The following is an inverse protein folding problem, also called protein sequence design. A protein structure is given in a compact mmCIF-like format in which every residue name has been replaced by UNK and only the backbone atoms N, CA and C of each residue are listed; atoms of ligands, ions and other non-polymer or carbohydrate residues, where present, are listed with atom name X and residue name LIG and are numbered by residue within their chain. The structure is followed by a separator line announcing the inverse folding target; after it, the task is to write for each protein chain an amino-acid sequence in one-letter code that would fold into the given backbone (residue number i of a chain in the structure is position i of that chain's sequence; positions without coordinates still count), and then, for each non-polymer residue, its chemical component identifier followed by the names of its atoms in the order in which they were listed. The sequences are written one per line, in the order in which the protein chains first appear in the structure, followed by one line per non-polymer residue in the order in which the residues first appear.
data_IF_737301805534
#
_entry.id   IF_737301805534
#
_cell.length_a   1.000
_cell.length_b   1.000
_cell.length_c   1.000
_cell.angle_alpha   90.00
_cell.angle_beta   90.00
_cell.angle_gamma   90.00
#
_symmetry.space_group_name_H-M   'P 1'
#
loop_
_entity.id
_entity.type
_entity.pdbx_description
1 polymer ?
2 non-polymer ?
3 non-polymer ?
4 non-polymer ?
5 water ?
#
# COMPACT_ATOMS: atom_id res chain seq x y z
N UNK A 10 12.15 -8.18 -12.55
CA UNK A 10 11.96 -8.77 -11.22
C UNK A 10 11.71 -7.75 -10.13
N UNK A 11 10.59 -7.96 -9.42
CA UNK A 11 10.30 -7.31 -8.14
C UNK A 11 11.32 -7.87 -7.12
N UNK A 12 12.03 -7.02 -6.32
CA UNK A 12 13.05 -7.56 -5.43
C UNK A 12 12.46 -8.38 -4.28
N UNK A 13 13.24 -9.36 -3.83
CA UNK A 13 12.90 -10.14 -2.65
C UNK A 13 13.09 -9.25 -1.43
N UNK A 14 12.44 -9.59 -0.32
CA UNK A 14 12.60 -8.80 0.89
C UNK A 14 14.02 -8.87 1.42
N UNK A 15 14.50 -7.83 2.13
CA UNK A 15 15.88 -7.84 2.68
C UNK A 15 15.93 -8.36 4.11
N UNK A 16 14.79 -8.69 4.70
CA UNK A 16 14.75 -9.15 6.09
C UNK A 16 14.99 -10.64 6.19
N UNK A 17 15.10 -11.15 7.43
CA UNK A 17 15.42 -12.57 7.62
C UNK A 17 14.27 -13.56 7.41
N UNK A 18 13.04 -13.08 7.33
CA UNK A 18 11.89 -13.97 7.23
C UNK A 18 11.57 -14.21 5.76
N UNK A 19 11.25 -15.45 5.42
CA UNK A 19 10.51 -15.84 4.23
C UNK A 19 9.12 -15.21 4.22
N UNK A 20 8.58 -15.01 3.02
CA UNK A 20 7.36 -14.25 2.82
C UNK A 20 6.30 -15.11 2.13
N UNK A 21 5.11 -15.14 2.72
CA UNK A 21 3.93 -15.75 2.14
C UNK A 21 3.00 -14.69 1.62
N UNK A 22 2.06 -15.08 0.77
CA UNK A 22 1.05 -14.14 0.26
C UNK A 22 -0.28 -14.86 0.05
N UNK A 23 -1.40 -14.22 0.40
CA UNK A 23 -2.73 -14.75 0.08
C UNK A 23 -3.70 -13.58 -0.16
N UNK A 24 -4.94 -13.89 -0.61
CA UNK A 24 -5.98 -12.88 -0.75
C UNK A 24 -7.10 -13.13 0.22
N UNK A 25 -7.71 -12.08 0.75
CA UNK A 25 -8.87 -12.23 1.62
C UNK A 25 -9.98 -11.27 1.19
N UNK A 26 -11.20 -11.80 0.97
CA UNK A 26 -12.34 -10.95 0.74
C UNK A 26 -13.44 -11.30 1.74
N UNK A 27 -13.78 -10.36 2.62
CA UNK A 27 -14.87 -10.53 3.56
C UNK A 27 -15.58 -9.21 3.99
N UNK A 28 -16.93 -9.10 3.88
CA UNK A 28 -17.79 -10.04 3.15
C UNK A 28 -17.54 -9.99 1.62
N UNK A 29 -18.37 -10.71 0.86
CA UNK A 29 -18.30 -10.84 -0.60
C UNK A 29 -18.81 -9.60 -1.38
N UNK A 30 -19.45 -8.63 -0.70
CA UNK A 30 -20.13 -7.51 -1.37
C UNK A 30 -19.15 -6.37 -1.71
N UNK A 31 -19.60 -5.40 -2.53
CA UNK A 31 -18.87 -4.15 -2.81
C UNK A 31 -18.55 -3.31 -1.53
N UNK A 32 -19.18 -3.64 -0.39
CA UNK A 32 -18.99 -2.98 0.90
C UNK A 32 -18.10 -3.79 1.87
N UNK A 33 -17.74 -5.00 1.47
CA UNK A 33 -16.86 -5.85 2.25
C UNK A 33 -15.43 -5.38 2.13
N UNK A 34 -14.50 -6.09 2.81
CA UNK A 34 -13.07 -5.81 2.70
C UNK A 34 -12.50 -6.77 1.67
N UNK A 35 -11.69 -6.24 0.73
CA UNK A 35 -10.82 -7.03 -0.14
C UNK A 35 -9.36 -6.62 0.19
N UNK A 36 -8.53 -7.58 0.62
CA UNK A 36 -7.12 -7.27 0.81
C UNK A 36 -6.18 -8.37 0.28
N UNK A 37 -4.96 -7.99 -0.09
CA UNK A 37 -3.86 -8.92 -0.32
C UNK A 37 -2.99 -8.91 0.95
N UNK A 38 -2.81 -10.08 1.56
CA UNK A 38 -1.98 -10.24 2.77
C UNK A 38 -0.56 -10.71 2.43
N UNK A 39 0.46 -10.01 2.97
CA UNK A 39 1.87 -10.43 2.96
C UNK A 39 2.26 -10.70 4.39
N UNK A 40 2.95 -11.82 4.61
CA UNK A 40 3.13 -12.28 5.97
C UNK A 40 4.40 -13.15 6.12
N UNK A 41 5.01 -13.18 7.33
CA UNK A 41 6.14 -14.09 7.56
C UNK A 41 5.67 -15.51 7.37
N UNK A 42 6.34 -16.27 6.53
CA UNK A 42 5.87 -17.62 6.17
C UNK A 42 6.79 -18.69 6.73
N UNK A 43 6.18 -19.83 7.08
CA UNK A 43 6.87 -21.01 7.62
C UNK A 43 7.77 -21.64 6.53
N UNK A 44 7.32 -21.58 5.27
CA UNK A 44 7.90 -22.31 4.14
C UNK A 44 8.30 -21.38 3.03
N UNK A 45 9.20 -21.87 2.16
CA UNK A 45 9.83 -21.12 1.09
C UNK A 45 9.87 -21.89 -0.24
N UNK A 46 9.01 -22.91 -0.40
CA UNK A 46 8.98 -23.75 -1.61
C UNK A 46 7.59 -23.76 -2.25
N UNK A 47 6.83 -22.69 -2.05
CA UNK A 47 5.58 -22.57 -2.78
C UNK A 47 5.82 -21.92 -4.12
N UNK A 48 4.84 -21.99 -5.02
CA UNK A 48 4.79 -21.14 -6.21
C UNK A 48 4.82 -19.67 -5.82
N UNK A 49 5.56 -18.86 -6.60
CA UNK A 49 5.56 -17.40 -6.47
C UNK A 49 4.17 -16.88 -6.78
N UNK A 50 3.88 -15.65 -6.34
CA UNK A 50 2.55 -15.07 -6.42
C UNK A 50 2.37 -14.37 -7.77
N UNK A 51 1.28 -14.69 -8.50
CA UNK A 51 0.91 -14.00 -9.74
C UNK A 51 0.66 -12.49 -9.46
N UNK A 52 1.40 -11.61 -10.16
CA UNK A 52 1.46 -10.18 -9.85
C UNK A 52 0.11 -9.48 -10.16
N UNK A 53 -0.40 -9.65 -11.37
CA UNK A 53 -1.72 -9.13 -11.75
C UNK A 53 -2.59 -10.37 -12.13
N UNK A 54 -3.54 -10.75 -11.26
CA UNK A 54 -4.16 -12.07 -11.40
C UNK A 54 -5.34 -12.23 -12.37
N UNK A 55 -5.86 -11.14 -12.96
CA UNK A 55 -7.08 -11.26 -13.79
C UNK A 55 -6.96 -10.36 -14.97
N UNK A 56 -7.45 -10.83 -16.15
CA UNK A 56 -7.46 -10.05 -17.39
C UNK A 56 -8.11 -8.66 -17.22
N UNK A 57 -9.14 -8.55 -16.37
CA UNK A 57 -9.94 -7.32 -16.21
C UNK A 57 -9.12 -6.21 -15.54
N UNK A 58 -8.10 -6.58 -14.72
CA UNK A 58 -7.13 -5.58 -14.22
C UNK A 58 -6.37 -4.87 -15.38
N UNK A 59 -5.96 -5.62 -16.41
CA UNK A 59 -5.32 -5.05 -17.61
C UNK A 59 -6.26 -4.14 -18.42
N UNK A 60 -7.56 -4.53 -18.55
CA UNK A 60 -8.60 -3.69 -19.14
C UNK A 60 -8.73 -2.40 -18.38
N UNK A 61 -8.86 -2.48 -17.06
CA UNK A 61 -8.90 -1.29 -16.21
C UNK A 61 -7.64 -0.46 -16.33
N UNK A 62 -6.45 -1.10 -16.33
CA UNK A 62 -5.18 -0.37 -16.53
C UNK A 62 -5.15 0.37 -17.86
N UNK A 63 -5.61 -0.28 -18.93
CA UNK A 63 -5.65 0.33 -20.26
C UNK A 63 -6.60 1.57 -20.29
N UNK A 64 -7.80 1.45 -19.68
CA UNK A 64 -8.74 2.58 -19.51
C UNK A 64 -8.07 3.72 -18.77
N UNK A 65 -7.35 3.43 -17.67
CA UNK A 65 -6.73 4.46 -16.83
C UNK A 65 -5.60 5.17 -17.58
N UNK A 66 -4.90 4.44 -18.47
CA UNK A 66 -3.82 5.06 -19.24
C UNK A 66 -4.32 5.83 -20.49
N UNK A 67 -5.62 5.82 -20.75
CA UNK A 67 -6.22 6.52 -21.89
C UNK A 67 -6.00 5.84 -23.23
N UNK A 68 -5.82 4.51 -23.24
CA UNK A 68 -5.73 3.71 -24.47
C UNK A 68 -7.03 2.89 -24.70
N UNK A 69 -7.15 2.24 -25.88
CA UNK A 69 -8.24 1.29 -26.19
C UNK A 69 -8.06 0.06 -25.30
N UNK A 70 -9.17 -0.58 -24.86
CA UNK A 70 -9.13 -1.74 -23.96
C UNK A 70 -8.31 -2.92 -24.54
N UNK A 71 -8.05 -2.89 -25.88
CA UNK A 71 -7.23 -3.83 -26.64
C UNK A 71 -5.73 -3.68 -26.37
N UNK A 72 -5.28 -2.46 -26.02
CA UNK A 72 -3.96 -2.30 -25.40
C UNK A 72 -3.89 -3.06 -24.08
N UNK A 73 -5.03 -3.21 -23.41
CA UNK A 73 -5.18 -4.07 -22.23
C UNK A 73 -4.76 -5.50 -22.48
N UNK A 74 -5.24 -6.07 -23.61
CA UNK A 74 -4.82 -7.38 -24.12
C UNK A 74 -3.31 -7.49 -24.39
N UNK A 75 -2.68 -6.42 -24.89
CA UNK A 75 -1.23 -6.42 -25.16
C UNK A 75 -0.45 -6.37 -23.80
N UNK A 76 -0.92 -5.55 -22.86
CA UNK A 76 -0.33 -5.51 -21.52
C UNK A 76 -0.42 -6.86 -20.85
N UNK A 77 -1.57 -7.54 -21.03
CA UNK A 77 -1.81 -8.90 -20.52
C UNK A 77 -0.81 -9.87 -21.15
N UNK A 78 -0.61 -9.82 -22.49
CA UNK A 78 0.42 -10.58 -23.19
C UNK A 78 1.81 -10.39 -22.57
N UNK A 79 2.21 -9.14 -22.30
CA UNK A 79 3.54 -8.83 -21.80
C UNK A 79 3.74 -9.13 -20.32
N UNK A 80 2.68 -8.96 -19.48
CA UNK A 80 2.83 -8.94 -18.02
C UNK A 80 1.95 -9.97 -17.28
N UNK A 81 1.07 -10.66 -18.01
CA UNK A 81 0.06 -11.55 -17.43
C UNK A 81 0.59 -12.79 -16.71
N UNK A 82 1.85 -13.17 -16.97
CA UNK A 82 2.47 -14.34 -16.33
C UNK A 82 3.57 -13.91 -15.31
N UNK A 83 3.79 -12.58 -15.18
CA UNK A 83 4.75 -12.04 -14.24
C UNK A 83 4.37 -12.44 -12.79
N UNK A 84 5.37 -12.84 -12.00
CA UNK A 84 5.14 -13.17 -10.59
C UNK A 84 5.88 -12.18 -9.70
N UNK A 85 5.65 -12.27 -8.40
CA UNK A 85 6.32 -11.47 -7.38
C UNK A 85 6.86 -12.46 -6.32
N UNK A 86 8.07 -12.24 -5.72
CA UNK A 86 8.67 -13.30 -4.89
C UNK A 86 8.06 -13.46 -3.48
N UNK A 87 6.81 -13.89 -3.44
CA UNK A 87 6.12 -14.23 -2.20
C UNK A 87 5.52 -15.62 -2.42
N UNK A 88 5.62 -16.48 -1.42
CA UNK A 88 5.15 -17.86 -1.47
C UNK A 88 3.65 -17.90 -1.37
N UNK A 89 2.98 -18.22 -2.49
CA UNK A 89 1.51 -18.13 -2.55
C UNK A 89 0.88 -19.14 -1.58
N UNK A 90 -0.01 -18.68 -0.66
CA UNK A 90 -0.70 -19.56 0.33
C UNK A 90 0.21 -20.32 1.28
N UNK A 91 1.43 -19.83 1.50
CA UNK A 91 2.33 -20.51 2.44
C UNK A 91 1.72 -20.45 3.86
N UNK A 92 1.95 -21.46 4.73
CA UNK A 92 1.54 -21.30 6.12
C UNK A 92 2.28 -20.11 6.77
N UNK A 93 1.58 -19.38 7.63
CA UNK A 93 2.15 -18.32 8.47
C UNK A 93 3.24 -18.89 9.35
N UNK A 94 4.35 -18.16 9.53
CA UNK A 94 5.37 -18.52 10.51
C UNK A 94 4.75 -18.48 11.93
N UNK A 95 4.72 -19.61 12.65
CA UNK A 95 4.09 -19.61 13.98
C UNK A 95 4.99 -19.04 15.08
N UNK A 96 4.39 -18.77 16.25
CA UNK A 96 5.07 -18.55 17.52
C UNK A 96 5.60 -17.14 17.73
N UNK A 97 5.01 -16.19 17.03
CA UNK A 97 5.37 -14.78 17.17
C UNK A 97 4.18 -13.91 16.86
N UNK A 98 3.98 -12.84 17.65
CA UNK A 98 2.99 -11.81 17.34
C UNK A 98 3.64 -10.75 16.47
N UNK A 99 3.01 -10.50 15.33
CA UNK A 99 3.53 -9.60 14.32
C UNK A 99 2.80 -8.26 14.36
N UNK A 100 3.56 -7.14 14.29
CA UNK A 100 2.89 -5.85 14.01
C UNK A 100 2.22 -5.85 12.63
N UNK A 101 1.22 -4.96 12.47
CA UNK A 101 0.35 -4.92 11.30
C UNK A 101 0.43 -3.59 10.60
N UNK A 102 0.65 -3.65 9.30
CA UNK A 102 0.57 -2.48 8.43
C UNK A 102 -0.67 -2.65 7.57
N UNK A 103 -1.51 -1.61 7.53
CA UNK A 103 -2.56 -1.56 6.50
C UNK A 103 -1.99 -0.64 5.40
N UNK A 104 -2.03 -1.09 4.13
CA UNK A 104 -1.44 -0.36 3.01
C UNK A 104 -2.49 0.10 1.98
N UNK A 105 -2.44 1.40 1.61
CA UNK A 105 -3.36 2.03 0.65
C UNK A 105 -2.69 2.40 -0.69
N UNK A 106 -3.28 1.88 -1.77
CA UNK A 106 -2.74 2.06 -3.13
C UNK A 106 -3.09 3.42 -3.75
N UNK A 107 -2.34 3.80 -4.78
CA UNK A 107 -2.61 5.00 -5.58
C UNK A 107 -3.77 4.88 -6.54
N UNK A 108 -4.09 6.03 -7.20
CA UNK A 108 -5.05 6.14 -8.29
C UNK A 108 -4.60 5.28 -9.46
N UNK A 109 -5.52 4.49 -10.04
CA UNK A 109 -5.18 3.61 -11.14
C UNK A 109 -4.52 2.31 -10.72
N UNK A 110 -4.22 2.15 -9.44
CA UNK A 110 -3.59 0.94 -8.94
C UNK A 110 -4.64 0.00 -8.34
N UNK A 111 -4.23 -0.97 -7.53
CA UNK A 111 -5.14 -1.93 -6.87
C UNK A 111 -4.25 -2.70 -5.91
N UNK A 112 -4.74 -3.77 -5.24
CA UNK A 112 -4.02 -4.33 -4.06
C UNK A 112 -2.63 -4.95 -4.33
N UNK A 113 -2.38 -5.41 -5.55
CA UNK A 113 -1.25 -6.30 -5.84
C UNK A 113 0.04 -5.53 -6.26
N UNK A 114 -0.05 -4.19 -6.42
CA UNK A 114 0.96 -3.42 -7.18
C UNK A 114 2.03 -2.73 -6.32
N UNK A 115 2.04 -3.02 -5.01
CA UNK A 115 3.04 -2.55 -4.03
C UNK A 115 3.60 -3.75 -3.27
N UNK A 116 3.81 -4.87 -4.01
CA UNK A 116 4.42 -6.05 -3.42
C UNK A 116 5.90 -5.82 -3.05
N UNK A 117 6.64 -4.94 -3.78
CA UNK A 117 8.05 -4.74 -3.35
C UNK A 117 8.07 -4.23 -1.88
N UNK A 118 7.21 -3.28 -1.55
CA UNK A 118 7.02 -2.81 -0.17
C UNK A 118 6.47 -3.88 0.76
N UNK A 119 5.36 -4.51 0.36
CA UNK A 119 4.65 -5.50 1.19
C UNK A 119 5.51 -6.71 1.56
N UNK A 120 6.26 -7.23 0.59
CA UNK A 120 7.21 -8.36 0.75
C UNK A 120 8.34 -7.93 1.67
N UNK A 121 8.93 -6.74 1.43
CA UNK A 121 10.03 -6.32 2.29
C UNK A 121 9.59 -6.16 3.75
N UNK A 122 8.41 -5.53 3.97
CA UNK A 122 7.89 -5.35 5.33
C UNK A 122 7.69 -6.72 5.98
N UNK A 123 7.07 -7.67 5.22
CA UNK A 123 6.82 -9.02 5.74
C UNK A 123 8.12 -9.76 6.04
N UNK A 124 9.16 -9.56 5.19
CA UNK A 124 10.44 -10.21 5.40
C UNK A 124 11.12 -9.74 6.72
N UNK A 125 10.69 -8.58 7.27
CA UNK A 125 11.18 -8.04 8.54
C UNK A 125 10.25 -8.34 9.74
N UNK A 126 9.22 -9.15 9.54
CA UNK A 126 8.34 -9.63 10.61
C UNK A 126 7.04 -8.87 10.78
N UNK A 127 6.54 -8.24 9.70
CA UNK A 127 5.23 -7.55 9.68
C UNK A 127 4.20 -8.41 9.00
N UNK A 128 2.94 -8.32 9.45
CA UNK A 128 1.84 -8.69 8.55
C UNK A 128 1.41 -7.42 7.83
N UNK A 129 1.19 -7.51 6.52
CA UNK A 129 0.80 -6.38 5.70
C UNK A 129 -0.52 -6.69 5.03
N UNK A 130 -1.52 -5.82 5.23
CA UNK A 130 -2.80 -5.91 4.53
C UNK A 130 -2.92 -4.80 3.54
N UNK A 131 -2.63 -5.13 2.27
CA UNK A 131 -2.78 -4.23 1.13
C UNK A 131 -4.24 -4.26 0.66
N UNK A 132 -5.00 -3.23 1.05
CA UNK A 132 -6.43 -3.03 0.74
C UNK A 132 -6.66 -2.82 -0.78
N UNK A 133 -7.74 -3.37 -1.31
CA UNK A 133 -8.19 -2.94 -2.63
C UNK A 133 -9.41 -2.05 -2.42
N UNK A 134 -9.31 -0.80 -2.87
CA UNK A 134 -10.36 0.17 -2.61
C UNK A 134 -11.49 -0.01 -3.61
N UNK A 135 -12.76 0.21 -3.13
CA UNK A 135 -13.99 0.14 -3.92
C UNK A 135 -14.60 1.51 -4.15
N UNK A 136 -13.76 2.56 -4.09
CA UNK A 136 -14.16 3.97 -4.28
C UNK A 136 -14.11 4.38 -5.76
N UNK A 137 -13.80 3.43 -6.69
CA UNK A 137 -13.60 3.68 -8.14
C UNK A 137 -12.29 4.48 -8.41
N UNK A 138 -11.32 4.48 -7.43
CA UNK A 138 -9.95 4.94 -7.64
C UNK A 138 -9.05 3.81 -8.14
N UNK A 139 -9.43 2.54 -7.92
CA UNK A 139 -8.65 1.43 -8.51
C UNK A 139 -8.94 1.40 -10.00
N UNK A 140 -7.95 1.02 -10.83
CA UNK A 140 -8.22 0.89 -12.26
C UNK A 140 -9.27 -0.21 -12.46
N UNK A 141 -9.21 -1.27 -11.65
CA UNK A 141 -10.31 -2.24 -11.57
C UNK A 141 -10.35 -2.82 -10.18
N UNK A 142 -11.54 -3.30 -9.77
CA UNK A 142 -11.74 -4.18 -8.60
C UNK A 142 -12.97 -5.12 -8.85
N UNK A 143 -13.15 -6.14 -8.03
CA UNK A 143 -14.33 -6.96 -8.18
C UNK A 143 -14.87 -7.31 -6.84
N UNK A 144 -16.11 -7.80 -6.83
CA UNK A 144 -16.89 -8.25 -5.68
C UNK A 144 -18.01 -9.15 -6.24
N UNK A 145 -18.93 -9.59 -5.39
CA UNK A 145 -20.01 -10.49 -5.78
C UNK A 145 -21.33 -9.85 -5.39
N UNK A 146 -22.31 -9.89 -6.29
CA UNK A 146 -23.61 -9.23 -6.10
C UNK A 146 -24.32 -9.83 -4.91
N UNK A 147 -24.15 -11.15 -4.70
CA UNK A 147 -24.77 -11.86 -3.60
C UNK A 147 -24.08 -13.19 -3.30
N UNK A 148 -24.65 -13.96 -2.33
CA UNK A 148 -24.04 -15.19 -1.85
C UNK A 148 -23.97 -16.28 -2.93
N UNK A 149 -25.00 -16.39 -3.79
CA UNK A 149 -24.98 -17.33 -4.91
C UNK A 149 -23.86 -17.01 -5.88
N UNK A 150 -23.71 -15.70 -6.23
CA UNK A 150 -22.65 -15.25 -7.16
C UNK A 150 -21.25 -15.57 -6.59
N UNK A 151 -21.06 -15.36 -5.27
CA UNK A 151 -19.80 -15.64 -4.56
C UNK A 151 -19.46 -17.14 -4.65
N UNK A 152 -20.42 -18.03 -4.30
CA UNK A 152 -20.33 -19.50 -4.40
C UNK A 152 -19.83 -20.00 -5.75
N UNK A 153 -20.42 -19.51 -6.86
CA UNK A 153 -20.03 -19.96 -8.21
C UNK A 153 -18.87 -19.14 -8.80
N UNK A 154 -18.39 -18.13 -8.07
CA UNK A 154 -17.30 -17.25 -8.48
C UNK A 154 -17.67 -16.39 -9.68
N UNK A 155 -18.93 -15.89 -9.71
CA UNK A 155 -19.41 -14.98 -10.74
C UNK A 155 -19.08 -13.52 -10.31
N UNK A 156 -17.92 -13.06 -10.79
CA UNK A 156 -17.35 -11.77 -10.40
C UNK A 156 -18.11 -10.60 -11.02
N UNK A 157 -18.39 -9.55 -10.23
CA UNK A 157 -18.84 -8.27 -10.77
C UNK A 157 -17.65 -7.31 -10.68
N UNK A 158 -17.32 -6.67 -11.80
CA UNK A 158 -16.18 -5.78 -11.93
C UNK A 158 -16.58 -4.33 -11.85
N UNK A 159 -15.80 -3.53 -11.16
CA UNK A 159 -15.99 -2.11 -10.98
C UNK A 159 -14.72 -1.42 -11.51
N UNK A 160 -14.88 -0.50 -12.48
CA UNK A 160 -13.76 0.14 -13.17
C UNK A 160 -13.53 1.55 -12.66
N UNK A 161 -12.30 2.07 -12.82
CA UNK A 161 -11.95 3.47 -12.53
C UNK A 161 -13.00 4.42 -13.04
N UNK A 162 -13.40 5.38 -12.19
CA UNK A 162 -14.25 6.50 -12.55
C UNK A 162 -13.40 7.67 -13.01
N UNK A 163 -13.69 8.22 -14.20
CA UNK A 163 -13.05 9.48 -14.63
C UNK A 163 -13.90 10.66 -14.22
N UNK A 164 -13.27 11.75 -13.74
CA UNK A 164 -14.03 12.89 -13.26
C UNK A 164 -13.99 14.01 -14.28
N UNK A 165 -15.07 14.77 -14.35
CA UNK A 165 -15.10 16.09 -14.95
C UNK A 165 -14.47 17.07 -13.94
N UNK A 166 -13.87 18.16 -14.44
CA UNK A 166 -13.22 19.23 -13.68
C UNK A 166 -13.97 19.66 -12.42
N UNK A 167 -15.29 19.87 -12.49
CA UNK A 167 -16.07 20.38 -11.35
C UNK A 167 -16.56 19.26 -10.39
N UNK A 168 -16.17 18.00 -10.63
CA UNK A 168 -16.38 16.88 -9.71
C UNK A 168 -15.14 16.64 -8.85
N UNK A 169 -13.99 17.24 -9.24
CA UNK A 169 -12.68 16.94 -8.65
C UNK A 169 -12.67 17.08 -7.15
N UNK A 170 -12.88 18.29 -6.61
CA UNK A 170 -12.77 18.55 -5.16
C UNK A 170 -13.63 17.59 -4.34
N UNK A 171 -14.92 17.57 -4.68
CA UNK A 171 -15.97 16.85 -4.01
C UNK A 171 -15.79 15.32 -4.07
N UNK A 172 -15.58 14.75 -5.28
CA UNK A 172 -15.48 13.32 -5.42
C UNK A 172 -14.17 12.81 -4.85
N UNK A 173 -13.04 13.54 -5.04
CA UNK A 173 -11.77 13.07 -4.46
C UNK A 173 -11.85 13.02 -2.95
N UNK A 174 -12.54 14.01 -2.35
CA UNK A 174 -12.74 14.02 -0.91
C UNK A 174 -13.68 12.87 -0.47
N UNK A 175 -14.77 12.60 -1.20
CA UNK A 175 -15.66 11.45 -0.91
C UNK A 175 -14.85 10.15 -0.97
N UNK A 176 -13.97 10.04 -1.96
CA UNK A 176 -13.13 8.85 -2.16
C UNK A 176 -12.13 8.62 -1.03
N UNK A 177 -11.47 9.70 -0.56
CA UNK A 177 -10.47 9.58 0.50
C UNK A 177 -11.15 9.15 1.82
N UNK A 178 -12.37 9.67 2.03
CA UNK A 178 -13.13 9.27 3.22
C UNK A 178 -13.58 7.82 3.14
N UNK A 179 -14.09 7.37 1.99
CA UNK A 179 -14.35 5.93 1.80
C UNK A 179 -13.09 5.05 1.98
N UNK A 180 -11.96 5.49 1.42
CA UNK A 180 -10.66 4.84 1.56
C UNK A 180 -10.27 4.68 3.06
N UNK A 181 -10.34 5.75 3.87
CA UNK A 181 -10.12 5.70 5.33
C UNK A 181 -11.03 4.67 5.98
N UNK A 182 -12.35 4.69 5.63
CA UNK A 182 -13.30 3.75 6.20
C UNK A 182 -12.89 2.29 5.88
N UNK A 183 -12.46 2.06 4.62
CA UNK A 183 -11.96 0.77 4.15
C UNK A 183 -10.69 0.33 4.87
N UNK A 184 -9.81 1.28 5.22
CA UNK A 184 -8.65 0.95 6.06
C UNK A 184 -9.05 0.56 7.47
N UNK A 185 -9.99 1.29 8.10
CA UNK A 185 -10.51 0.92 9.41
C UNK A 185 -11.19 -0.44 9.40
N UNK A 186 -11.99 -0.68 8.37
CA UNK A 186 -12.75 -1.92 8.22
C UNK A 186 -11.80 -3.10 8.06
N UNK A 187 -10.74 -2.92 7.26
CA UNK A 187 -9.69 -3.96 7.10
C UNK A 187 -8.99 -4.26 8.41
N UNK A 188 -8.66 -3.21 9.22
CA UNK A 188 -8.08 -3.38 10.56
C UNK A 188 -8.98 -4.23 11.44
N UNK A 189 -10.25 -3.83 11.59
CA UNK A 189 -11.25 -4.57 12.36
C UNK A 189 -11.37 -6.03 11.89
N UNK A 190 -11.33 -6.26 10.56
CA UNK A 190 -11.40 -7.64 10.03
C UNK A 190 -10.24 -8.48 10.56
N UNK A 191 -9.00 -7.97 10.40
CA UNK A 191 -7.78 -8.65 10.85
C UNK A 191 -7.79 -8.84 12.36
N UNK A 192 -8.19 -7.79 13.10
CA UNK A 192 -8.28 -7.89 14.57
C UNK A 192 -9.27 -8.92 15.02
N UNK A 193 -10.42 -9.03 14.32
CA UNK A 193 -11.42 -10.05 14.67
C UNK A 193 -10.94 -11.44 14.32
N UNK A 194 -10.25 -11.61 13.14
CA UNK A 194 -9.61 -12.88 12.80
C UNK A 194 -8.55 -13.28 13.88
N UNK A 195 -7.81 -12.27 14.40
CA UNK A 195 -6.77 -12.52 15.38
C UNK A 195 -7.35 -13.11 16.68
N UNK A 196 -8.54 -12.67 17.10
CA UNK A 196 -9.31 -13.40 18.13
C UNK A 196 -9.47 -14.92 17.86
N UNK A 197 -9.86 -15.25 16.63
CA UNK A 197 -10.28 -16.60 16.26
C UNK A 197 -11.73 -16.65 15.81
N UNK A 198 -12.38 -15.48 15.66
CA UNK A 198 -13.67 -15.32 15.00
C UNK A 198 -13.66 -16.00 13.63
N UNK A 199 -14.58 -16.98 13.42
CA UNK A 199 -14.63 -17.67 12.13
C UNK A 199 -15.02 -16.68 11.05
N UNK A 200 -14.25 -16.66 9.96
CA UNK A 200 -14.52 -15.82 8.80
C UNK A 200 -14.42 -16.76 7.60
N UNK A 201 -15.46 -16.81 6.78
CA UNK A 201 -15.40 -17.60 5.55
C UNK A 201 -14.99 -16.66 4.39
N UNK A 202 -13.72 -16.78 3.95
CA UNK A 202 -13.16 -16.06 2.81
C UNK A 202 -14.09 -16.24 1.61
N UNK A 203 -14.49 -15.12 0.96
CA UNK A 203 -15.35 -15.19 -0.24
C UNK A 203 -14.59 -15.79 -1.41
N UNK A 204 -13.26 -15.77 -1.34
CA UNK A 204 -12.41 -16.42 -2.34
C UNK A 204 -12.08 -17.81 -1.81
N UNK A 205 -12.19 -18.83 -2.66
CA UNK A 205 -11.88 -20.18 -2.22
C UNK A 205 -10.39 -20.46 -2.46
N UNK A 206 -9.58 -20.26 -1.41
CA UNK A 206 -8.11 -20.34 -1.47
C UNK A 206 -7.58 -21.26 -0.37
N UNK A 207 -6.50 -21.98 -0.67
CA UNK A 207 -5.95 -22.95 0.29
C UNK A 207 -5.02 -22.28 1.31
N UNK A 208 -5.59 -21.31 2.05
CA UNK A 208 -4.97 -20.66 3.22
C UNK A 208 -6.04 -20.53 4.28
N UNK A 209 -5.86 -21.29 5.36
CA UNK A 209 -6.73 -21.28 6.54
C UNK A 209 -6.54 -19.99 7.36
N UNK A 210 -7.61 -19.18 7.47
CA UNK A 210 -7.54 -17.91 8.18
C UNK A 210 -7.39 -18.11 9.69
N UNK A 211 -7.67 -19.32 10.17
CA UNK A 211 -7.53 -19.72 11.57
C UNK A 211 -6.07 -19.64 12.09
N UNK A 212 -5.09 -19.74 11.18
CA UNK A 212 -3.66 -19.49 11.42
C UNK A 212 -3.38 -18.11 11.97
N UNK A 213 -4.19 -17.12 11.58
CA UNK A 213 -4.00 -15.74 12.00
C UNK A 213 -4.41 -15.51 13.45
N UNK A 214 -5.08 -16.51 14.08
CA UNK A 214 -5.47 -16.44 15.50
C UNK A 214 -4.23 -16.28 16.33
N UNK A 215 -4.24 -15.29 17.22
CA UNK A 215 -3.15 -14.96 18.17
C UNK A 215 -1.84 -14.61 17.46
N UNK A 216 -1.92 -14.04 16.25
CA UNK A 216 -0.73 -13.76 15.46
C UNK A 216 -0.38 -12.26 15.33
N UNK A 217 -1.27 -11.38 15.80
CA UNK A 217 -1.16 -9.92 15.63
C UNK A 217 -0.72 -9.30 16.94
N UNK A 218 0.33 -8.44 16.90
CA UNK A 218 0.69 -7.59 18.04
C UNK A 218 -0.32 -6.45 18.00
N UNK A 219 -1.37 -6.59 18.81
CA UNK A 219 -2.62 -5.84 18.61
C UNK A 219 -2.49 -4.32 18.81
N UNK A 220 -1.43 -3.85 19.47
CA UNK A 220 -1.19 -2.43 19.68
C UNK A 220 -0.24 -1.85 18.63
N UNK A 221 0.43 -2.71 17.85
CA UNK A 221 1.49 -2.24 16.95
C UNK A 221 0.94 -2.16 15.58
N UNK A 222 0.17 -1.10 15.33
CA UNK A 222 -0.52 -0.94 14.05
C UNK A 222 -0.14 0.35 13.34
N UNK A 223 0.17 0.25 12.05
CA UNK A 223 0.44 1.41 11.26
C UNK A 223 -0.32 1.38 9.97
N UNK A 224 -0.48 2.56 9.37
CA UNK A 224 -1.10 2.69 8.07
C UNK A 224 -0.04 3.32 7.16
N UNK A 225 0.17 2.71 5.98
CA UNK A 225 1.12 3.23 4.98
C UNK A 225 0.40 3.36 3.63
N UNK A 226 0.80 4.32 2.80
CA UNK A 226 0.22 4.36 1.46
C UNK A 226 0.92 5.31 0.53
N UNK A 227 0.71 5.10 -0.80
CA UNK A 227 1.35 5.85 -1.86
C UNK A 227 0.35 6.73 -2.59
N UNK A 228 0.69 8.02 -2.73
CA UNK A 228 -0.01 8.97 -3.63
C UNK A 228 -1.43 9.26 -3.07
N UNK A 229 -2.50 8.84 -3.77
CA UNK A 229 -3.86 8.79 -3.15
C UNK A 229 -3.85 8.03 -1.79
N UNK A 230 -3.10 6.96 -1.73
CA UNK A 230 -2.90 6.19 -0.51
C UNK A 230 -2.21 6.94 0.60
N UNK A 231 -1.41 7.95 0.22
CA UNK A 231 -0.69 8.83 1.14
C UNK A 231 -1.66 9.77 1.79
N UNK A 232 -2.62 10.29 1.02
CA UNK A 232 -3.75 11.05 1.59
C UNK A 232 -4.59 10.15 2.53
N UNK A 233 -4.77 8.88 2.14
CA UNK A 233 -5.58 7.91 2.89
C UNK A 233 -4.97 7.66 4.25
N UNK A 234 -3.62 7.54 4.33
CA UNK A 234 -2.88 7.52 5.61
C UNK A 234 -3.36 8.62 6.54
N UNK A 235 -3.45 9.86 6.02
CA UNK A 235 -3.70 11.02 6.87
C UNK A 235 -5.15 11.06 7.30
N UNK A 236 -6.05 10.85 6.35
CA UNK A 236 -7.48 10.73 6.67
C UNK A 236 -7.73 9.62 7.71
N UNK A 237 -7.13 8.43 7.51
CA UNK A 237 -7.27 7.27 8.38
C UNK A 237 -6.83 7.58 9.82
N UNK A 238 -5.61 8.12 9.98
CA UNK A 238 -5.07 8.54 11.28
C UNK A 238 -5.97 9.50 12.03
N UNK A 239 -6.53 10.51 11.31
CA UNK A 239 -7.39 11.51 11.97
C UNK A 239 -8.69 10.88 12.43
N UNK A 240 -9.15 9.83 11.76
CA UNK A 240 -10.40 9.24 12.23
C UNK A 240 -10.28 7.91 13.02
N UNK A 241 -9.14 7.25 13.07
CA UNK A 241 -9.05 5.94 13.74
C UNK A 241 -7.79 5.93 14.58
N UNK A 242 -7.95 6.12 15.90
CA UNK A 242 -6.83 6.18 16.81
C UNK A 242 -6.13 4.82 17.05
N UNK A 243 -6.71 3.72 16.56
CA UNK A 243 -6.08 2.39 16.64
C UNK A 243 -4.79 2.36 15.84
N UNK A 244 -4.70 3.15 14.77
CA UNK A 244 -3.45 3.34 14.04
C UNK A 244 -2.52 4.24 14.84
N UNK A 245 -1.29 3.78 15.13
CA UNK A 245 -0.38 4.50 16.06
C UNK A 245 0.62 5.41 15.36
N UNK A 246 0.78 5.24 14.04
CA UNK A 246 1.61 6.11 13.22
C UNK A 246 1.29 5.85 11.76
N UNK A 247 1.69 6.78 10.91
CA UNK A 247 1.48 6.69 9.47
C UNK A 247 2.70 7.09 8.66
N UNK A 248 2.85 6.46 7.49
CA UNK A 248 3.91 6.79 6.52
C UNK A 248 3.23 7.11 5.21
N UNK A 249 3.38 8.35 4.73
CA UNK A 249 2.74 8.78 3.48
C UNK A 249 3.84 8.77 2.44
N UNK A 250 3.71 7.91 1.44
CA UNK A 250 4.72 7.75 0.40
C UNK A 250 4.30 8.60 -0.78
N UNK A 251 5.01 9.72 -1.01
CA UNK A 251 4.71 10.70 -2.06
C UNK A 251 3.23 11.03 -2.06
N UNK A 252 2.69 11.50 -0.91
CA UNK A 252 1.26 11.74 -0.76
C UNK A 252 0.77 12.76 -1.80
N UNK A 253 -0.39 12.52 -2.38
CA UNK A 253 -1.15 13.47 -3.16
C UNK A 253 -2.20 14.04 -2.22
N UNK A 254 -2.02 15.30 -1.82
CA UNK A 254 -2.77 15.90 -0.68
C UNK A 254 -4.13 16.45 -1.04
N UNK A 255 -4.33 16.77 -2.32
CA UNK A 255 -5.58 17.32 -2.88
C UNK A 255 -6.91 16.69 -2.32
N UNK A 256 -7.08 15.33 -2.20
CA UNK A 256 -8.37 14.80 -1.65
C UNK A 256 -8.78 15.25 -0.25
N UNK A 257 -7.82 15.66 0.59
CA UNK A 257 -8.05 15.88 2.03
C UNK A 257 -8.93 17.09 2.32
N UNK A 258 -9.86 16.94 3.26
CA UNK A 258 -10.66 18.06 3.69
C UNK A 258 -9.87 19.04 4.53
N UNK A 259 -10.29 20.32 4.52
CA UNK A 259 -9.70 21.38 5.36
C UNK A 259 -9.67 21.05 6.84
N UNK A 260 -10.65 20.28 7.29
CA UNK A 260 -10.79 19.88 8.69
C UNK A 260 -9.67 18.96 9.20
N UNK A 261 -9.08 18.05 8.35
CA UNK A 261 -8.18 16.97 8.83
C UNK A 261 -6.86 17.45 9.40
N UNK A 262 -6.30 18.55 8.86
CA UNK A 262 -4.90 18.97 9.05
C UNK A 262 -4.48 19.17 10.47
N UNK A 263 -5.36 19.72 11.31
CA UNK A 263 -5.07 19.93 12.72
C UNK A 263 -5.49 18.71 13.59
N UNK A 264 -5.93 17.58 12.97
CA UNK A 264 -6.59 16.49 13.71
C UNK A 264 -5.75 15.18 13.59
N UNK A 265 -4.42 15.27 13.50
CA UNK A 265 -3.58 14.09 13.33
C UNK A 265 -2.62 13.99 14.54
N UNK A 266 -3.06 13.43 15.68
CA UNK A 266 -2.13 13.33 16.83
C UNK A 266 -0.97 12.35 16.63
N UNK A 267 -1.10 11.37 15.73
CA UNK A 267 -0.10 10.30 15.61
C UNK A 267 1.17 10.78 14.86
N UNK A 268 2.34 10.20 15.17
CA UNK A 268 3.52 10.45 14.32
C UNK A 268 3.27 10.17 12.83
N UNK A 269 3.80 11.04 11.95
CA UNK A 269 3.58 10.95 10.52
C UNK A 269 4.88 11.21 9.78
N UNK A 270 5.22 10.31 8.86
CA UNK A 270 6.45 10.40 8.07
C UNK A 270 6.09 10.61 6.59
N UNK A 271 6.63 11.66 5.99
CA UNK A 271 6.46 11.90 4.56
C UNK A 271 7.74 11.46 3.85
N UNK A 272 7.65 10.44 2.99
CA UNK A 272 8.79 10.06 2.12
C UNK A 272 8.42 10.47 0.72
N UNK A 273 9.16 11.42 0.13
CA UNK A 273 8.78 11.99 -1.17
C UNK A 273 9.75 11.61 -2.28
N UNK A 274 9.25 11.64 -3.50
CA UNK A 274 10.14 11.56 -4.66
C UNK A 274 10.59 12.97 -5.00
N UNK A 275 11.77 13.10 -5.63
CA UNK A 275 12.22 14.42 -6.09
C UNK A 275 11.31 15.09 -7.13
N UNK A 276 10.86 14.35 -8.14
CA UNK A 276 10.29 14.96 -9.34
C UNK A 276 8.77 15.10 -9.33
N UNK A 277 8.08 14.41 -8.43
CA UNK A 277 6.63 14.59 -8.34
C UNK A 277 6.19 15.88 -7.67
N UNK A 278 6.84 16.24 -6.54
CA UNK A 278 6.29 17.27 -5.62
C UNK A 278 6.26 18.68 -6.21
N UNK A 279 5.37 19.51 -5.66
CA UNK A 279 5.10 20.85 -6.15
C UNK A 279 4.64 21.68 -4.97
N UNK A 280 4.80 23.01 -4.99
CA UNK A 280 4.44 23.83 -3.81
C UNK A 280 3.04 23.63 -3.21
N UNK A 281 1.94 23.61 -4.02
CA UNK A 281 0.60 23.42 -3.43
C UNK A 281 0.50 22.15 -2.55
N UNK A 282 1.15 21.07 -3.00
CA UNK A 282 1.18 19.80 -2.30
C UNK A 282 2.04 19.87 -1.02
N UNK A 283 3.25 20.47 -1.08
CA UNK A 283 4.16 20.65 0.08
C UNK A 283 3.53 21.57 1.15
N UNK A 284 2.85 22.64 0.70
CA UNK A 284 2.12 23.54 1.62
C UNK A 284 1.10 22.73 2.44
N UNK A 285 0.34 21.84 1.77
CA UNK A 285 -0.61 20.96 2.45
C UNK A 285 0.07 20.02 3.46
N UNK A 286 1.19 19.36 3.07
CA UNK A 286 1.99 18.58 4.06
C UNK A 286 2.39 19.42 5.31
N UNK A 287 2.86 20.65 5.09
CA UNK A 287 3.29 21.53 6.19
C UNK A 287 2.14 21.93 7.13
N UNK A 288 0.89 21.94 6.63
CA UNK A 288 -0.32 22.14 7.45
C UNK A 288 -0.55 21.01 8.44
N UNK A 289 0.13 19.85 8.26
CA UNK A 289 -0.01 18.74 9.21
C UNK A 289 0.92 18.98 10.37
N UNK A 290 1.85 19.97 10.30
CA UNK A 290 2.84 20.20 11.37
C UNK A 290 2.28 21.04 12.50
N UNK A 291 2.74 20.76 13.74
CA UNK A 291 2.49 21.46 15.01
C UNK A 291 3.59 21.08 15.98
N UNK A 292 3.98 21.96 16.95
CA UNK A 292 5.15 21.65 17.80
C UNK A 292 4.95 20.42 18.68
N UNK A 293 3.69 20.14 19.07
CA UNK A 293 3.41 18.95 19.86
C UNK A 293 3.40 17.65 19.04
N UNK A 294 3.41 17.78 17.68
CA UNK A 294 3.33 16.63 16.79
C UNK A 294 4.65 16.18 16.23
N UNK A 295 4.81 14.86 16.10
CA UNK A 295 5.98 14.22 15.52
C UNK A 295 5.80 14.11 14.00
N UNK A 296 6.66 14.84 13.24
CA UNK A 296 6.65 14.92 11.78
C UNK A 296 8.03 14.80 11.23
N UNK A 297 8.18 14.02 10.15
CA UNK A 297 9.45 13.83 9.45
C UNK A 297 9.19 13.87 7.97
N UNK A 298 10.17 14.34 7.21
CA UNK A 298 10.05 14.40 5.76
C UNK A 298 11.41 14.20 5.16
N UNK A 299 11.47 13.31 4.19
CA UNK A 299 12.66 13.08 3.38
C UNK A 299 12.27 13.08 1.92
N UNK A 300 13.24 13.38 1.05
CA UNK A 300 13.05 13.31 -0.40
C UNK A 300 14.13 12.40 -0.96
N UNK A 301 13.73 11.41 -1.79
CA UNK A 301 14.65 10.49 -2.44
C UNK A 301 15.19 11.20 -3.70
N UNK A 302 16.51 11.48 -3.74
CA UNK A 302 17.15 12.19 -4.86
C UNK A 302 16.97 11.42 -6.16
N UNK A 303 16.63 12.12 -7.24
CA UNK A 303 16.57 11.53 -8.57
C UNK A 303 15.42 10.59 -8.80
N UNK A 304 14.42 10.58 -7.88
CA UNK A 304 13.27 9.65 -8.00
C UNK A 304 12.00 10.30 -8.57
N UNK A 305 11.13 9.46 -9.11
CA UNK A 305 9.85 9.86 -9.68
C UNK A 305 8.71 9.24 -8.85
N UNK A 306 7.48 9.64 -9.16
CA UNK A 306 6.27 9.25 -8.43
C UNK A 306 6.10 7.76 -8.34
N UNK A 307 6.28 7.08 -9.47
CA UNK A 307 6.10 5.63 -9.53
C UNK A 307 7.28 4.79 -9.01
N UNK A 308 8.37 5.43 -8.49
CA UNK A 308 9.44 4.65 -7.83
C UNK A 308 8.91 3.84 -6.62
N UNK A 309 7.74 4.21 -6.07
CA UNK A 309 7.18 3.48 -4.91
C UNK A 309 6.37 2.27 -5.30
N UNK A 310 5.94 2.19 -6.57
CA UNK A 310 5.08 1.12 -7.10
C UNK A 310 5.90 0.05 -7.82
N UNK A 311 5.34 -1.17 -7.96
CA UNK A 311 6.04 -2.30 -8.63
C UNK A 311 6.31 -2.06 -10.12
N UNK A 312 5.61 -1.10 -10.75
CA UNK A 312 5.81 -0.67 -12.13
C UNK A 312 7.23 -0.26 -12.39
N UNK A 313 7.92 0.21 -11.33
CA UNK A 313 9.34 0.61 -11.37
C UNK A 313 10.31 -0.58 -11.64
N UNK A 314 9.86 -1.82 -11.41
CA UNK A 314 10.69 -3.01 -11.65
C UNK A 314 10.20 -3.77 -12.84
N UNK A 315 9.14 -3.29 -13.49
CA UNK A 315 8.43 -4.07 -14.51
C UNK A 315 9.04 -3.96 -15.91
N UNK A 316 9.85 -2.91 -16.19
CA UNK A 316 10.48 -2.76 -17.51
C UNK A 316 11.98 -2.53 -17.34
N UNK A 317 12.67 -2.46 -18.48
CA UNK A 317 14.06 -2.02 -18.57
C UNK A 317 14.23 -0.54 -18.26
N UNK A 318 15.49 -0.09 -18.21
CA UNK A 318 15.86 1.25 -17.83
C UNK A 318 15.41 2.31 -18.81
N UNK A 319 15.53 2.05 -20.14
CA UNK A 319 15.18 3.05 -21.16
C UNK A 319 13.66 3.24 -21.25
N UNK A 320 12.91 2.13 -21.49
CA UNK A 320 11.44 2.15 -21.49
C UNK A 320 10.96 2.71 -20.15
N UNK A 321 11.60 2.29 -19.06
CA UNK A 321 11.21 2.74 -17.71
C UNK A 321 11.26 4.25 -17.54
N UNK A 322 12.37 4.85 -17.93
CA UNK A 322 12.57 6.29 -17.85
C UNK A 322 11.57 7.03 -18.74
N UNK A 323 11.33 6.49 -19.95
CA UNK A 323 10.42 7.03 -20.95
C UNK A 323 8.99 7.12 -20.42
N UNK A 324 8.49 6.02 -19.79
CA UNK A 324 7.16 5.91 -19.20
C UNK A 324 7.03 6.53 -17.81
N UNK A 325 8.11 7.20 -17.32
CA UNK A 325 8.20 7.79 -15.96
C UNK A 325 7.95 6.73 -14.87
N UNK A 326 8.40 5.49 -15.11
CA UNK A 326 8.32 4.44 -14.08
C UNK A 326 9.62 4.40 -13.27
N UNK A 327 10.71 4.97 -13.84
CA UNK A 327 12.03 4.99 -13.20
C UNK A 327 12.56 6.42 -13.25
N UNK A 328 13.38 6.79 -12.26
CA UNK A 328 14.07 8.07 -12.25
C UNK A 328 15.53 7.90 -12.64
N UNK A 329 16.37 8.89 -12.31
CA UNK A 329 17.82 8.80 -12.48
C UNK A 329 18.45 7.80 -11.50
N UNK A 330 17.81 7.63 -10.35
CA UNK A 330 18.23 6.69 -9.33
C UNK A 330 17.86 5.25 -9.75
N UNK A 331 18.70 4.28 -9.39
CA UNK A 331 18.36 2.87 -9.46
C UNK A 331 17.11 2.57 -8.61
N UNK A 332 16.15 1.81 -9.17
CA UNK A 332 14.88 1.48 -8.49
C UNK A 332 15.04 0.69 -7.19
N UNK A 333 16.02 -0.24 -7.15
CA UNK A 333 16.32 -1.04 -5.96
C UNK A 333 16.95 -0.16 -4.90
N UNK A 334 17.90 0.72 -5.30
CA UNK A 334 18.52 1.69 -4.39
C UNK A 334 17.42 2.56 -3.72
N UNK A 335 16.51 3.12 -4.52
CA UNK A 335 15.42 4.00 -4.06
C UNK A 335 14.44 3.29 -3.12
N UNK A 336 13.92 2.10 -3.51
CA UNK A 336 12.96 1.37 -2.67
C UNK A 336 13.62 0.92 -1.33
N UNK A 337 14.93 0.55 -1.37
CA UNK A 337 15.69 0.17 -0.15
C UNK A 337 15.68 1.35 0.80
N UNK A 338 15.92 2.59 0.29
CA UNK A 338 15.91 3.81 1.13
C UNK A 338 14.54 4.04 1.75
N UNK A 339 13.48 3.97 0.93
CA UNK A 339 12.12 4.18 1.40
C UNK A 339 11.75 3.10 2.45
N UNK A 340 12.05 1.82 2.17
CA UNK A 340 11.69 0.70 3.06
C UNK A 340 12.47 0.68 4.34
N UNK A 341 13.79 0.99 4.30
CA UNK A 341 14.64 1.03 5.50
C UNK A 341 14.31 2.21 6.41
N UNK A 342 14.16 3.42 5.84
CA UNK A 342 13.72 4.59 6.60
C UNK A 342 12.33 4.34 7.22
N UNK A 343 11.40 3.70 6.48
CA UNK A 343 10.09 3.27 6.99
C UNK A 343 10.25 2.32 8.20
N UNK A 344 11.09 1.27 8.07
CA UNK A 344 11.37 0.34 9.17
C UNK A 344 11.85 1.04 10.44
N UNK A 345 12.78 1.99 10.30
CA UNK A 345 13.32 2.71 11.46
C UNK A 345 12.20 3.54 12.10
N UNK A 346 11.40 4.25 11.27
CA UNK A 346 10.28 5.05 11.75
C UNK A 346 9.25 4.20 12.52
N UNK A 347 8.91 3.00 12.00
CA UNK A 347 7.90 2.11 12.61
C UNK A 347 8.48 1.55 13.91
N UNK A 348 9.78 1.19 13.92
CA UNK A 348 10.41 0.77 15.19
C UNK A 348 10.26 1.83 16.28
N UNK A 349 10.51 3.10 15.96
CA UNK A 349 10.46 4.21 16.91
C UNK A 349 9.03 4.38 17.45
N UNK A 350 8.05 4.47 16.56
CA UNK A 350 6.71 4.89 16.97
C UNK A 350 5.78 3.72 17.29
N UNK A 351 6.12 2.50 16.86
CA UNK A 351 5.39 1.33 17.35
C UNK A 351 6.07 0.72 18.57
N UNK A 352 7.29 1.14 18.88
CA UNK A 352 8.03 0.65 20.05
C UNK A 352 8.47 -0.78 19.84
N UNK A 353 9.06 -1.07 18.66
CA UNK A 353 9.47 -2.43 18.31
C UNK A 353 10.83 -2.76 18.91
N UNK A 354 11.13 -4.05 19.11
CA UNK A 354 12.38 -4.48 19.72
C UNK A 354 13.21 -5.21 18.70
N UNK A 355 13.39 -4.58 17.56
CA UNK A 355 14.15 -5.09 16.44
C UNK A 355 15.42 -4.23 16.28
N UNK A 356 16.09 -4.35 15.14
CA UNK A 356 17.35 -3.63 14.91
C UNK A 356 17.14 -2.55 13.83
N UNK A 357 15.89 -2.09 13.64
CA UNK A 357 15.58 -1.14 12.58
C UNK A 357 16.15 0.26 12.85
N UNK A 358 16.51 0.55 14.11
CA UNK A 358 17.15 1.79 14.51
C UNK A 358 18.51 2.01 13.85
N UNK A 359 19.10 0.95 13.24
CA UNK A 359 20.31 1.08 12.42
C UNK A 359 20.06 2.03 11.22
N UNK A 360 18.77 2.25 10.84
CA UNK A 360 18.45 3.15 9.73
C UNK A 360 17.88 4.51 10.21
N UNK A 361 18.06 4.86 11.51
CA UNK A 361 17.55 6.12 12.08
C UNK A 361 18.01 7.37 11.30
N UNK A 362 19.25 7.33 10.81
CA UNK A 362 19.82 8.46 10.09
C UNK A 362 19.09 8.74 8.76
N UNK A 363 18.49 7.70 8.16
CA UNK A 363 17.65 7.85 6.96
C UNK A 363 16.37 8.65 7.23
N UNK A 364 15.76 8.52 8.43
CA UNK A 364 14.60 9.32 8.86
C UNK A 364 14.94 10.83 8.80
N UNK A 365 16.23 11.19 9.09
CA UNK A 365 16.73 12.57 9.01
C UNK A 365 17.24 12.95 7.64
N UNK A 366 17.14 12.04 6.68
CA UNK A 366 17.56 12.29 5.30
C UNK A 366 19.06 12.30 5.13
N UNK A 367 19.78 11.62 6.03
CA UNK A 367 21.26 11.60 6.07
C UNK A 367 21.79 10.42 5.29
N UNK A 368 21.94 10.64 3.99
CA UNK A 368 22.40 9.65 3.00
C UNK A 368 22.70 10.42 1.72
N UNK A 369 23.66 9.94 0.89
CA UNK A 369 24.04 10.56 -0.40
C UNK A 369 22.81 10.70 -1.35
N UNK A 370 21.90 9.71 -1.31
CA UNK A 370 20.70 9.70 -2.14
C UNK A 370 19.46 10.23 -1.40
N UNK A 371 19.62 10.93 -0.26
CA UNK A 371 18.48 11.57 0.39
C UNK A 371 18.64 13.08 0.50
N UNK A 372 17.52 13.80 0.37
CA UNK A 372 17.42 15.22 0.70
C UNK A 372 16.69 15.31 2.05
N UNK A 373 17.28 15.92 3.12
CA UNK A 373 16.49 16.22 4.32
C UNK A 373 15.32 17.13 3.95
N UNK A 374 14.14 16.84 4.48
CA UNK A 374 12.96 17.61 4.17
C UNK A 374 12.61 17.55 2.70
N UNK A 375 12.55 18.72 2.07
CA UNK A 375 12.11 18.88 0.67
C UNK A 375 13.03 19.76 -0.16
N UNK A 376 13.11 19.51 -1.48
CA UNK A 376 13.78 20.36 -2.46
C UNK A 376 12.88 21.54 -2.88
N UNK A 377 11.59 21.46 -2.57
CA UNK A 377 10.58 22.39 -3.08
C UNK A 377 10.59 23.63 -2.21
N UNK A 378 10.77 24.79 -2.81
CA UNK A 378 10.62 26.04 -2.09
C UNK A 378 9.17 26.53 -2.16
N UNK A 379 8.60 26.89 -0.99
CA UNK A 379 7.23 27.38 -0.88
C UNK A 379 7.24 28.84 -0.35
N UNK A 380 7.80 29.76 -1.18
CA UNK A 380 7.79 31.22 -0.99
C UNK A 380 7.66 31.95 -2.35
#
# INVERSE_FOLDING_TARGET
MAAASFGQTKIPRGNGPYSVGCTDLMFDHTNKGTFLRLYYPSQDNDRLDTLWIPNKEYFWGLSKFLGTHWLMGNILRLLFGSMTTPANWNSPLRPGEKYPLVVFSHGLGAFRTLYSAIGIDLASHGFIVAAVEHRDRSASATYYFKDQSAAEIGDKSWLYLRTLKQEEETHIRNEQVRQRAKECSQALSLILDIDHGKPVKNALDLKFDMEQLKDSIDREKIAVIGHSFGGATVIQTLSEDQRFRCGIALDAWMFPLGDEVYSRIPQPLFFINSEYFQYPANIIKMKKCYSPDKERKMITIRGSVHQNFADFTFATGKIIGHMLKLKGDIDSNVAIDLSNKASLAFLQKHLGLHKDFDQWDCLIEGDDENLIPGTNINTTNQHHHHHH
#
